data_IF_262374359464
#
_entry.id   IF_262374359464
#
_cell.length_a   1.000
_cell.length_b   1.000
_cell.length_c   1.000
_cell.angle_alpha   90.00
_cell.angle_beta   90.00
_cell.angle_gamma   90.00
#
_symmetry.space_group_name_H-M   'P 1'
#
loop_
_entity.id
_entity.type
_entity.pdbx_description
1 polymer ?
#
# COMPACT_ATOMS: atom_id res chain seq x y z
N UNK A 1 -60.56 2.72 36.53
CA UNK A 1 -61.66 2.09 36.35
C UNK A 1 -61.92 1.33 37.10
N UNK A 2 -63.69 1.51 36.83
CA UNK A 2 -64.44 1.04 38.05
C UNK A 2 -65.39 -0.04 37.70
N UNK A 3 -65.72 -0.48 36.81
CA UNK A 3 -66.48 -1.56 36.13
C UNK A 3 -66.72 -3.09 36.58
N UNK A 4 -65.48 -3.37 36.49
CA UNK A 4 -65.32 -4.81 37.34
C UNK A 4 -65.94 -5.53 37.79
N UNK A 5 -66.33 -5.15 39.45
CA UNK A 5 -66.86 -4.86 40.66
C UNK A 5 -68.48 -5.43 40.43
N UNK A 6 -69.15 -4.81 39.25
CA UNK A 6 -70.43 -4.46 39.52
C UNK A 6 -70.96 -5.65 39.09
N UNK A 7 -70.40 -6.52 37.92
CA UNK A 7 -71.07 -8.07 37.22
C UNK A 7 -70.50 -9.34 37.94
N UNK A 8 -70.08 -9.26 38.59
CA UNK A 8 -69.94 -10.26 40.03
C UNK A 8 -70.90 -10.23 41.01
N UNK A 9 -70.80 -8.95 41.62
CA UNK A 9 -72.06 -9.34 42.42
C UNK A 9 -73.16 -9.59 42.11
N UNK A 10 -74.27 -9.43 40.66
CA UNK A 10 -75.23 -9.53 40.45
C UNK A 10 -75.48 -11.03 40.11
N UNK A 11 -74.56 -11.88 39.77
CA UNK A 11 -74.42 -12.83 39.24
C UNK A 11 -74.16 -14.33 39.74
N UNK A 12 -74.03 -13.69 41.43
CA UNK A 12 -74.32 -14.45 42.63
C UNK A 12 -75.21 -15.14 43.30
N UNK A 13 -75.93 -13.98 43.23
CA UNK A 13 -77.53 -14.00 44.28
C UNK A 13 -78.37 -14.59 43.44
N UNK A 14 -78.89 -14.75 42.51
CA UNK A 14 -79.45 -15.96 41.66
C UNK A 14 -79.41 -17.60 42.34
N UNK A 15 -78.26 -18.01 42.64
CA UNK A 15 -77.79 -19.15 42.65
C UNK A 15 -78.05 -20.34 43.86
N UNK A 16 -78.79 -19.05 44.77
CA UNK A 16 -79.16 -19.80 46.05
C UNK A 16 -80.14 -21.04 46.74
N UNK A 17 -81.18 -21.11 45.56
CA UNK A 17 -82.42 -21.96 46.16
C UNK A 17 -82.65 -23.54 46.16
N UNK A 18 -82.34 -24.07 47.46
CA UNK A 18 -82.40 -25.12 48.02
C UNK A 18 -81.82 -26.62 47.84
N UNK A 19 -82.35 -26.91 49.11
CA UNK A 19 -81.99 -28.92 49.56
C UNK A 19 -80.56 -28.99 50.27
N UNK A 20 -80.70 -29.39 51.38
CA UNK A 20 -80.10 -30.17 52.70
C UNK A 20 -80.97 -31.59 52.18
N UNK A 21 -79.79 -32.32 52.48
CA UNK A 21 -79.77 -33.59 52.70
C UNK A 21 -79.00 -35.47 51.83
N UNK A 22 -77.94 -35.88 52.87
CA UNK A 22 -77.25 -37.16 52.19
C UNK A 22 -76.12 -37.15 51.43
N UNK A 23 -74.94 -37.63 52.02
CA UNK A 23 -73.74 -37.99 52.14
C UNK A 23 -72.40 -38.40 50.94
N UNK A 24 -73.69 -39.52 50.46
CA UNK A 24 -73.08 -40.20 49.54
C UNK A 24 -73.27 -39.02 48.11
N UNK A 25 -73.56 -38.14 48.16
CA UNK A 25 -73.82 -37.21 47.22
C UNK A 25 -72.91 -36.26 46.69
N UNK A 26 -72.01 -35.80 47.83
CA UNK A 26 -71.31 -34.31 48.17
C UNK A 26 -70.35 -34.42 47.38
N UNK A 27 -69.24 -35.30 46.41
CA UNK A 27 -68.74 -35.29 45.39
C UNK A 27 -69.84 -35.01 43.94
N UNK A 28 -70.76 -35.79 44.14
CA UNK A 28 -71.98 -35.30 42.84
C UNK A 28 -72.68 -33.65 43.06
N UNK A 29 -72.83 -33.12 44.12
CA UNK A 29 -73.25 -31.75 44.54
C UNK A 29 -72.30 -31.03 44.63
N UNK A 30 -70.86 -30.96 44.27
CA UNK A 30 -69.59 -30.47 44.13
C UNK A 30 -69.23 -30.25 42.78
N UNK A 31 -69.28 -31.28 41.66
CA UNK A 31 -69.34 -31.43 40.45
C UNK A 31 -70.57 -30.62 39.92
N UNK A 32 -72.19 -30.73 40.30
CA UNK A 32 -73.00 -30.21 40.03
C UNK A 32 -72.97 -28.22 40.25
N UNK A 33 -72.30 -27.86 41.72
CA UNK A 33 -72.28 -26.77 41.70
C UNK A 33 -71.13 -26.25 41.40
N UNK A 34 -69.69 -27.05 41.04
CA UNK A 34 -68.67 -26.59 39.79
C UNK A 34 -69.13 -26.00 38.74
N UNK A 35 -70.38 -27.18 38.20
CA UNK A 35 -70.70 -26.66 36.66
C UNK A 35 -71.60 -25.82 36.65
N UNK A 36 -72.35 -25.22 37.40
CA UNK A 36 -73.22 -24.00 37.68
C UNK A 36 -72.50 -22.78 38.00
N UNK A 37 -71.20 -22.65 38.97
CA UNK A 37 -70.63 -21.63 38.79
C UNK A 37 -69.75 -21.90 36.89
N UNK A 38 -69.83 -22.37 36.55
CA UNK A 38 -68.72 -22.64 34.97
C UNK A 38 -69.45 -21.95 34.14
N UNK A 39 -70.82 -22.41 34.10
CA UNK A 39 -71.77 -21.91 32.84
C UNK A 39 -71.97 -20.79 32.74
N UNK A 40 -71.70 -20.08 34.35
CA UNK A 40 -71.89 -18.55 34.75
C UNK A 40 -71.11 -17.67 34.40
N UNK A 41 -69.56 -17.95 34.68
CA UNK A 41 -68.12 -17.20 34.43
C UNK A 41 -67.79 -17.49 33.25
N UNK A 42 -67.76 -16.81 32.40
CA UNK A 42 -67.13 -15.96 30.87
C UNK A 42 -65.74 -16.80 30.84
N UNK A 43 -65.36 -17.51 30.34
CA UNK A 43 -63.76 -17.46 30.03
C UNK A 43 -63.14 -15.89 29.28
N UNK A 44 -62.79 -14.99 30.05
CA UNK A 44 -62.83 -14.06 29.40
C UNK A 44 -61.48 -13.42 28.97
N UNK A 45 -60.52 -12.91 28.06
CA UNK A 45 -59.32 -12.53 28.04
C UNK A 45 -59.13 -11.81 29.12
N UNK A 46 -57.85 -11.57 29.92
CA UNK A 46 -57.46 -11.19 31.32
C UNK A 46 -58.41 -11.28 32.27
N UNK A 47 -59.48 -12.33 32.66
CA UNK A 47 -59.84 -12.77 33.84
C UNK A 47 -59.05 -13.64 34.22
N UNK A 48 -58.02 -13.58 35.47
CA UNK A 48 -57.41 -14.14 36.36
C UNK A 48 -58.43 -15.47 36.49
N UNK A 49 -57.56 -15.92 36.72
CA UNK A 49 -57.89 -17.78 36.60
C UNK A 49 -58.22 -17.85 38.24
N UNK A 50 -58.16 -17.06 39.56
CA UNK A 50 -58.32 -16.42 40.04
C UNK A 50 -60.17 -15.51 40.49
N UNK A 51 -60.53 -15.46 39.19
CA UNK A 51 -61.97 -15.37 39.45
C UNK A 51 -63.22 -16.33 39.96
N UNK A 52 -62.75 -17.39 38.73
CA UNK A 52 -63.53 -18.33 38.72
C UNK A 52 -63.17 -19.40 40.27
N UNK A 53 -61.61 -19.45 40.73
CA UNK A 53 -61.21 -19.92 41.90
C UNK A 53 -62.18 -19.52 42.64
N UNK A 54 -62.08 -18.25 43.01
CA UNK A 54 -62.75 -17.32 44.14
C UNK A 54 -63.78 -17.53 44.01
N UNK A 55 -64.35 -17.67 42.67
CA UNK A 55 -66.32 -17.89 42.70
C UNK A 55 -66.50 -19.69 43.43
N UNK A 56 -65.77 -20.30 42.87
CA UNK A 56 -65.87 -21.89 43.40
C UNK A 56 -65.38 -21.92 44.61
N UNK A 57 -64.55 -21.76 45.56
CA UNK A 57 -64.44 -21.27 46.70
C UNK A 57 -65.67 -20.55 47.83
N UNK A 58 -66.18 -19.51 47.27
CA UNK A 58 -67.39 -18.77 47.60
C UNK A 58 -68.60 -19.46 47.58
N UNK A 59 -68.76 -20.37 47.02
CA UNK A 59 -69.66 -21.71 46.77
C UNK A 59 -69.69 -22.47 47.43
N UNK A 60 -68.55 -23.00 47.67
CA UNK A 60 -68.51 -24.11 48.09
C UNK A 60 -68.48 -23.57 50.04
N UNK A 61 -67.81 -22.78 50.33
CA UNK A 61 -67.97 -22.30 51.77
C UNK A 61 -69.54 -21.85 52.22
N UNK A 62 -70.23 -21.54 51.07
CA UNK A 62 -71.60 -20.94 51.70
C UNK A 62 -72.14 -22.04 51.79
N UNK A 63 -71.44 -23.59 51.02
CA UNK A 63 -72.93 -24.38 51.68
C UNK A 63 -72.06 -25.53 52.54
N UNK A 64 -71.22 -24.91 53.38
CA UNK A 64 -70.30 -25.27 54.78
C UNK A 64 -69.11 -25.80 54.56
N UNK A 65 -68.95 -26.40 53.37
CA UNK A 65 -67.60 -27.10 52.97
C UNK A 65 -65.95 -25.89 53.31
N UNK A 66 -65.38 -26.22 53.76
CA UNK A 66 -63.73 -26.07 53.82
C UNK A 66 -63.01 -26.18 52.62
N UNK A 67 -62.79 -24.88 52.00
CA UNK A 67 -61.95 -24.60 50.84
C UNK A 67 -60.86 -23.40 50.97
N UNK A 68 -59.92 -23.80 50.10
CA UNK A 68 -58.86 -22.82 49.47
C UNK A 68 -58.93 -22.65 48.29
N UNK A 69 -58.34 -21.36 47.63
CA UNK A 69 -57.71 -21.07 46.47
C UNK A 69 -56.05 -20.85 46.92
N UNK A 70 -55.21 -21.57 45.99
CA UNK A 70 -54.31 -21.54 45.82
C UNK A 70 -53.74 -20.82 44.30
N UNK A 71 -52.49 -20.22 44.62
CA UNK A 71 -52.06 -19.22 42.85
C UNK A 71 -50.62 -20.09 43.21
N UNK A 72 -50.13 -20.95 41.71
CA UNK A 72 -48.98 -21.60 41.82
C UNK A 72 -48.70 -21.12 40.33
N UNK A 73 -47.75 -21.35 39.93
CA UNK A 73 -46.81 -20.99 38.78
C UNK A 73 -45.34 -20.31 39.27
N UNK A 74 -44.49 -19.95 38.01
CA UNK A 74 -43.16 -19.21 38.27
C UNK A 74 -43.72 -17.85 37.61
N UNK A 75 -42.79 -17.12 38.88
CA UNK A 75 -43.39 -15.56 39.25
C UNK A 75 -43.42 -14.39 37.61
N UNK A 76 -42.45 -14.61 36.61
CA UNK A 76 -42.51 -13.84 35.42
C UNK A 76 -43.64 -14.34 34.11
N UNK A 77 -44.02 -15.50 34.00
CA UNK A 77 -44.86 -16.06 32.94
C UNK A 77 -46.05 -16.76 33.20
N UNK A 78 -46.55 -17.32 34.06
CA UNK A 78 -48.15 -18.19 34.21
C UNK A 78 -48.28 -18.19 35.56
N UNK A 79 -49.58 -17.70 36.00
CA UNK A 79 -49.99 -18.30 37.10
C UNK A 79 -51.05 -19.01 37.71
N UNK A 80 -51.40 -20.02 37.62
CA UNK A 80 -52.21 -21.26 37.50
C UNK A 80 -53.21 -21.60 39.12
N UNK A 81 -54.56 -20.44 38.91
CA UNK A 81 -55.11 -20.69 40.21
C UNK A 81 -55.99 -22.07 40.38
N UNK A 82 -55.96 -22.91 41.33
CA UNK A 82 -56.83 -24.18 41.82
C UNK A 82 -58.07 -23.68 43.16
N UNK A 83 -58.81 -24.35 43.04
CA UNK A 83 -59.66 -24.45 44.54
C UNK A 83 -59.27 -25.46 45.22
N UNK A 84 -59.39 -25.81 46.81
CA UNK A 84 -58.92 -27.20 46.91
C UNK A 84 -60.25 -27.05 47.76
N UNK A 85 -60.64 -27.83 48.36
CA UNK A 85 -62.05 -28.52 49.07
C UNK A 85 -62.09 -29.54 49.77
N UNK A 86 -61.81 -29.65 51.35
CA UNK A 86 -62.27 -30.64 52.13
C UNK A 86 -63.74 -31.64 51.99
N UNK A 87 -63.35 -32.55 51.43
CA UNK A 87 -64.47 -33.75 51.42
C UNK A 87 -64.32 -34.43 52.21
N UNK A 88 -65.06 -35.10 53.36
CA UNK A 88 -64.95 -36.00 54.40
C UNK A 88 -63.90 -36.31 54.67
N UNK A 89 -62.46 -35.37 54.80
CA UNK A 89 -61.38 -35.46 55.09
C UNK A 89 -60.22 -36.07 53.65
N UNK A 90 -60.94 -35.83 52.27
CA UNK A 90 -60.27 -35.52 51.56
C UNK A 90 -60.00 -34.06 51.12
N UNK A 91 -58.48 -34.32 50.52
CA UNK A 91 -58.75 -32.48 49.59
C UNK A 91 -58.43 -32.46 48.53
N UNK A 92 -59.68 -32.48 48.15
CA UNK A 92 -59.95 -32.44 46.30
C UNK A 92 -59.62 -31.25 45.42
N UNK A 93 -59.18 -31.24 44.25
CA UNK A 93 -58.81 -30.25 43.58
C UNK A 93 -59.67 -29.99 42.35
N UNK A 94 -60.45 -28.89 42.50
CA UNK A 94 -60.95 -28.44 41.36
C UNK A 94 -60.11 -27.51 40.75
N UNK A 95 -59.67 -27.92 39.76
CA UNK A 95 -58.80 -26.85 38.47
C UNK A 95 -60.12 -26.11 37.53
N UNK A 96 -60.01 -25.10 37.95
CA UNK A 96 -60.78 -23.70 37.15
C UNK A 96 -60.52 -23.47 35.64
N UNK A 97 -59.30 -23.29 35.59
CA UNK A 97 -58.22 -23.07 34.64
C UNK A 97 -58.12 -23.97 33.49
N UNK A 98 -57.28 -25.01 33.81
CA UNK A 98 -57.65 -26.31 32.71
C UNK A 98 -58.60 -26.86 32.70
N UNK A 99 -59.50 -26.40 33.61
CA UNK A 99 -60.60 -27.84 33.61
C UNK A 99 -60.70 -29.18 33.68
N UNK A 100 -59.89 -29.10 35.04
CA UNK A 100 -59.32 -30.65 35.01
C UNK A 100 -59.50 -31.40 36.40
N UNK A 101 -60.24 -32.20 36.98
CA UNK A 101 -60.49 -33.15 37.90
C UNK A 101 -59.18 -33.93 38.09
N UNK A 102 -58.91 -33.97 39.29
CA UNK A 102 -57.94 -34.83 39.97
C UNK A 102 -58.50 -36.40 40.25
N UNK A 103 -57.91 -37.45 40.07
CA UNK A 103 -58.53 -38.79 40.71
C UNK A 103 -57.76 -39.11 42.19
N UNK A 104 -56.60 -38.30 42.60
CA UNK A 104 -55.79 -38.30 43.37
C UNK A 104 -55.89 -36.89 44.41
N UNK A 105 -56.07 -36.79 45.93
CA UNK A 105 -56.37 -35.94 46.56
C UNK A 105 -54.74 -35.43 46.45
N UNK A 106 -55.33 -33.72 46.88
CA UNK A 106 -54.16 -32.63 46.61
C UNK A 106 -52.48 -33.10 47.04
N UNK A 107 -52.07 -33.85 48.42
CA UNK A 107 -50.90 -34.28 48.79
C UNK A 107 -50.77 -35.41 47.91
N UNK A 108 -51.38 -36.47 47.12
CA UNK A 108 -50.77 -37.83 46.34
C UNK A 108 -50.29 -37.13 45.27
N UNK A 109 -51.64 -36.24 44.55
CA UNK A 109 -50.84 -35.02 43.15
C UNK A 109 -49.25 -34.49 43.27
N UNK A 110 -49.14 -34.11 44.92
CA UNK A 110 -48.15 -33.45 44.80
C UNK A 110 -46.85 -33.97 44.42
N UNK A 111 -47.06 -35.57 45.82
CA UNK A 111 -46.09 -36.09 45.72
C UNK A 111 -45.89 -36.91 44.19
N UNK A 112 -46.95 -37.47 43.33
CA UNK A 112 -46.43 -37.69 42.18
C UNK A 112 -45.52 -36.85 41.12
N UNK A 113 -46.15 -35.48 41.23
CA UNK A 113 -45.71 -34.73 40.40
C UNK A 113 -43.94 -34.37 41.06
N UNK A 114 -43.69 -34.30 42.53
CA UNK A 114 -42.45 -34.06 43.19
C UNK A 114 -41.65 -35.25 42.52
N UNK A 115 -41.90 -36.75 42.42
CA UNK A 115 -41.48 -37.79 41.82
C UNK A 115 -41.05 -37.42 40.19
N UNK A 116 -41.85 -36.92 39.50
CA UNK A 116 -41.61 -36.51 38.45
C UNK A 116 -42.71 -37.37 37.12
N UNK A 117 -43.61 -37.87 37.88
CA UNK A 117 -44.99 -38.47 37.46
C UNK A 117 -45.86 -37.69 36.80
N UNK A 118 -46.18 -37.73 35.75
CA UNK A 118 -47.45 -36.93 35.34
C UNK A 118 -48.76 -37.46 36.06
N UNK A 119 -49.35 -36.80 36.04
CA UNK A 119 -51.01 -36.77 37.10
C UNK A 119 -52.26 -37.32 36.43
N UNK A 120 -52.67 -38.15 36.39
CA UNK A 120 -54.31 -38.41 34.97
C UNK A 120 -54.87 -37.59 35.65
N UNK A 121 -55.99 -36.48 35.25
CA UNK A 121 -56.14 -35.80 35.47
C UNK A 121 -57.44 -35.88 34.55
N UNK A 122 -58.68 -36.07 34.71
CA UNK A 122 -60.07 -35.81 33.52
C UNK A 122 -60.40 -34.55 33.02
N UNK A 123 -59.92 -34.33 32.01
CA UNK A 123 -60.60 -33.32 31.42
C UNK A 123 -62.31 -33.46 31.95
N UNK A 124 -62.59 -31.85 32.13
CA UNK A 124 -64.82 -32.18 32.18
C UNK A 124 -64.72 -31.60 30.86
N UNK A 125 -65.81 -32.04 30.11
CA UNK A 125 -66.18 -31.10 28.98
C UNK A 125 -67.13 -30.45 29.53
N UNK A 126 -67.14 -29.05 29.45
CA UNK A 126 -67.67 -28.00 29.51
C UNK A 126 -68.43 -27.54 28.52
N UNK A 127 -70.22 -27.82 28.84
CA UNK A 127 -71.29 -27.72 27.54
C UNK A 127 -70.86 -26.26 26.96
N UNK A 128 -70.74 -24.95 27.30
CA UNK A 128 -70.52 -23.76 26.57
C UNK A 128 -69.79 -23.02 27.36
N UNK A 129 -68.31 -22.62 26.72
CA UNK A 129 -67.62 -21.47 27.23
C UNK A 129 -67.73 -20.33 25.81
N UNK A 130 -68.20 -19.03 26.43
CA UNK A 130 -67.90 -18.01 25.31
C UNK A 130 -66.40 -17.47 25.85
N UNK A 131 -65.14 -17.14 24.96
CA UNK A 131 -64.00 -16.68 24.79
C UNK A 131 -64.36 -15.53 24.05
N UNK A 132 -63.95 -14.10 25.18
CA UNK A 132 -64.19 -12.38 25.06
C UNK A 132 -62.74 -12.34 24.42
N UNK A 133 -62.49 -12.15 22.80
CA UNK A 133 -61.23 -11.26 22.92
C UNK A 133 -61.46 -9.60 22.50
N UNK A 134 -60.28 -9.35 23.13
CA UNK A 134 -59.97 -7.97 23.01
C UNK A 134 -58.97 -7.72 21.40
N UNK A 135 -59.13 -7.72 20.16
CA UNK A 135 -58.63 -7.41 18.84
C UNK A 135 -57.13 -6.41 19.53
N UNK A 136 -57.42 -5.61 20.13
CA UNK A 136 -56.23 -4.77 20.40
C UNK A 136 -55.05 -5.49 21.49
N UNK A 137 -55.00 -6.41 22.07
CA UNK A 137 -53.97 -7.63 22.82
C UNK A 137 -53.88 -8.92 22.25
N UNK A 138 -54.57 -9.13 22.02
CA UNK A 138 -54.53 -10.27 20.88
C UNK A 138 -53.47 -10.73 20.24
N UNK A 139 -52.41 -11.55 20.07
CA UNK A 139 -51.21 -12.15 19.34
C UNK A 139 -52.76 -12.81 18.13
N UNK A 140 -51.96 -12.39 16.66
CA UNK A 140 -52.55 -12.96 15.24
C UNK A 140 -52.60 -14.19 15.49
N UNK A 141 -51.45 -15.14 16.10
CA UNK A 141 -51.80 -16.84 16.32
C UNK A 141 -53.22 -17.00 17.15
N UNK A 142 -53.48 -16.31 18.02
CA UNK A 142 -54.36 -16.90 18.99
C UNK A 142 -55.52 -16.63 18.16
N UNK A 143 -55.72 -15.07 16.93
CA UNK A 143 -56.85 -14.90 16.30
C UNK A 143 -57.33 -16.19 15.45
N UNK A 144 -56.15 -16.29 14.70
CA UNK A 144 -55.84 -17.56 13.66
C UNK A 144 -56.73 -18.95 14.42
N UNK A 145 -56.23 -18.99 15.42
CA UNK A 145 -56.65 -20.60 16.03
C UNK A 145 -57.79 -20.34 16.04
N UNK A 146 -58.25 -19.20 16.87
CA UNK A 146 -59.98 -19.13 17.45
C UNK A 146 -60.84 -18.89 16.03
N UNK A 147 -60.37 -18.25 15.05
CA UNK A 147 -60.95 -18.33 14.15
C UNK A 147 -60.95 -19.71 13.19
N UNK A 148 -60.07 -20.55 13.22
CA UNK A 148 -60.25 -21.91 12.77
C UNK A 148 -60.92 -22.96 13.79
N UNK A 149 -61.24 -22.42 15.19
CA UNK A 149 -61.61 -23.91 16.05
C UNK A 149 -62.78 -23.71 16.77
N UNK A 150 -62.99 -22.27 16.89
CA UNK A 150 -64.37 -21.90 17.67
C UNK A 150 -65.45 -22.61 17.08
N UNK A 151 -66.45 -22.95 17.66
CA UNK A 151 -68.01 -23.40 16.99
C UNK A 151 -68.40 -22.52 16.02
N UNK A 152 -68.48 -21.07 16.61
CA UNK A 152 -68.99 -20.04 15.83
C UNK A 152 -68.18 -18.23 16.51
N UNK A 153 -68.28 -17.79 15.86
CA UNK A 153 -68.63 -16.08 16.50
C UNK A 153 -69.75 -15.77 17.23
N UNK A 154 -70.08 -15.10 17.83
CA UNK A 154 -71.26 -14.34 18.18
C UNK A 154 -71.61 -12.93 18.62
N UNK A 155 -72.39 -12.33 18.54
CA UNK A 155 -72.30 -11.13 18.76
C UNK A 155 -71.37 -10.27 19.70
N UNK A 156 -70.50 -9.11 19.09
CA UNK A 156 -69.72 -8.76 20.21
C UNK A 156 -70.49 -8.09 21.04
N UNK A 157 -69.57 -7.86 21.77
CA UNK A 157 -70.05 -6.69 23.67
C UNK A 157 -69.46 -5.58 23.46
N UNK A 158 -69.12 -4.40 23.82
CA UNK A 158 -68.52 -3.19 24.14
C UNK A 158 -67.12 -3.45 22.97
N UNK A 159 -67.34 -3.84 21.78
CA UNK A 159 -66.33 -3.68 20.92
C UNK A 159 -65.12 -4.93 21.06
N UNK A 160 -65.50 -5.73 21.88
CA UNK A 160 -64.97 -7.01 21.88
C UNK A 160 -65.74 -8.09 21.60
N UNK A 161 -64.89 -8.98 20.46
CA UNK A 161 -64.97 -10.35 19.68
C UNK A 161 -65.38 -11.16 20.89
N UNK A 162 -66.42 -12.17 20.33
CA UNK A 162 -67.04 -13.22 21.06
C UNK A 162 -66.70 -14.75 20.14
N UNK A 163 -66.41 -15.68 21.00
CA UNK A 163 -65.92 -17.04 20.02
C UNK A 163 -66.96 -17.70 21.15
N UNK A 164 -67.77 -18.97 20.80
CA UNK A 164 -68.47 -20.22 21.41
C UNK A 164 -67.12 -21.24 20.81
N UNK A 165 -66.13 -21.57 21.71
CA UNK A 165 -65.09 -22.36 21.97
C UNK A 165 -65.49 -23.57 23.14
N UNK A 166 -65.05 -25.00 22.46
CA UNK A 166 -64.63 -25.79 23.43
C UNK A 166 -63.33 -25.59 24.91
N UNK A 167 -63.42 -25.42 25.69
CA UNK A 167 -62.42 -24.83 26.74
C UNK A 167 -61.87 -25.97 27.15
N UNK A 168 -60.67 -26.17 26.45
CA UNK A 168 -59.96 -27.75 26.76
C UNK A 168 -58.35 -26.98 27.12
N UNK A 169 -57.18 -27.83 27.39
CA UNK A 169 -56.08 -27.37 27.42
C UNK A 169 -55.40 -27.07 26.32
N UNK A 170 -55.56 -27.45 25.03
CA UNK A 170 -55.35 -26.70 23.61
C UNK A 170 -55.66 -25.39 23.13
N UNK A 171 -56.97 -25.08 23.67
CA UNK A 171 -57.66 -23.92 23.51
C UNK A 171 -56.52 -22.58 24.83
N UNK A 172 -56.65 -23.53 26.24
CA UNK A 172 -55.69 -22.41 27.15
C UNK A 172 -54.03 -22.16 25.84
N UNK A 173 -53.55 -23.12 25.26
CA UNK A 173 -52.21 -23.17 25.21
C UNK A 173 -52.28 -21.89 24.10
N UNK A 174 -52.99 -21.94 22.97
CA UNK A 174 -53.37 -21.32 21.91
C UNK A 174 -53.69 -20.09 21.93
N UNK A 175 -54.42 -19.84 23.44
CA UNK A 175 -55.24 -18.33 23.99
C UNK A 175 -54.15 -17.90 24.80
N UNK A 176 -53.23 -18.27 25.23
CA UNK A 176 -52.24 -17.49 26.72
C UNK A 176 -51.11 -17.28 26.16
N UNK A 177 -50.76 -15.93 26.17
CA UNK A 177 -49.41 -15.59 25.43
C UNK A 177 -48.40 -15.82 26.65
N UNK A 178 -47.62 -16.77 26.68
CA UNK A 178 -46.68 -17.28 27.72
C UNK A 178 -46.55 -18.31 28.15
N UNK A 179 -47.72 -19.30 27.32
CA UNK A 179 -47.07 -20.73 27.44
C UNK A 179 -46.25 -21.29 27.18
N UNK A 180 -45.52 -20.44 26.01
CA UNK A 180 -43.75 -21.40 25.45
C UNK A 180 -42.59 -20.75 26.43
N UNK A 181 -42.99 -19.03 27.32
CA UNK A 181 -42.26 -19.26 28.39
C UNK A 181 -41.83 -19.80 29.53
N UNK A 182 -43.53 -20.27 29.70
CA UNK A 182 -43.61 -21.06 31.04
C UNK A 182 -43.01 -22.92 30.69
N UNK A 183 -43.55 -23.42 29.57
CA UNK A 183 -43.04 -24.53 29.39
C UNK A 183 -40.95 -24.61 29.39
N UNK A 184 -40.74 -23.06 28.48
CA UNK A 184 -39.38 -23.50 28.57
C UNK A 184 -38.39 -23.14 29.94
N UNK A 185 -39.13 -22.52 31.05
CA UNK A 185 -39.29 -22.36 32.51
C UNK A 185 -38.76 -23.59 33.08
N UNK A 186 -40.13 -24.37 32.98
CA UNK A 186 -39.94 -25.79 33.16
C UNK A 186 -39.07 -26.77 32.92
N UNK A 187 -39.03 -26.41 32.05
CA UNK A 187 -37.75 -27.51 31.54
C UNK A 187 -36.76 -26.86 31.72
N UNK A 188 -36.08 -25.53 32.02
CA UNK A 188 -35.09 -25.30 32.56
C UNK A 188 -34.60 -25.73 34.02
N UNK A 189 -35.88 -26.18 34.64
CA UNK A 189 -36.14 -26.53 35.59
C UNK A 189 -35.63 -27.73 36.12
N UNK A 190 -36.05 -28.35 34.96
CA UNK A 190 -35.89 -30.63 35.15
C UNK A 190 -37.45 -31.15 34.66
N UNK A 191 -38.42 -30.16 34.65
CA UNK A 191 -39.74 -30.59 34.78
C UNK A 191 -40.06 -30.87 32.95
N UNK A 192 -40.71 -31.97 32.85
CA UNK A 192 -41.44 -31.84 31.81
C UNK A 192 -42.58 -30.60 30.94
N UNK A 193 -42.85 -30.60 29.82
CA UNK A 193 -43.64 -29.57 29.49
C UNK A 193 -45.10 -29.71 29.60
N UNK A 194 -45.40 -29.89 30.77
CA UNK A 194 -46.59 -30.24 31.45
C UNK A 194 -47.12 -28.96 32.43
N UNK A 195 -47.96 -28.34 32.20
CA UNK A 195 -48.39 -27.29 33.21
C UNK A 195 -48.62 -27.59 34.75
N UNK A 196 -49.28 -28.53 35.01
CA UNK A 196 -49.55 -29.17 35.98
C UNK A 196 -48.01 -29.08 36.91
N UNK A 197 -47.00 -29.54 36.70
CA UNK A 197 -45.72 -29.34 37.67
C UNK A 197 -45.93 -27.37 38.04
N UNK A 198 -46.35 -26.61 37.94
CA UNK A 198 -46.15 -25.48 38.04
C UNK A 198 -46.99 -25.47 40.05
N UNK A 199 -47.79 -26.76 39.77
CA UNK A 199 -48.73 -27.24 41.22
C UNK A 199 -47.29 -27.12 42.33
N UNK A 200 -46.09 -27.67 42.10
CA UNK A 200 -44.56 -27.49 42.93
C UNK A 200 -44.36 -26.16 43.42
N UNK A 201 -44.77 -24.82 42.88
CA UNK A 201 -44.30 -23.72 42.77
C UNK A 201 -45.76 -22.75 43.10
N UNK A 202 -45.94 -23.02 44.93
CA UNK A 202 -46.70 -21.99 45.46
C UNK A 202 -46.53 -20.20 45.34
N UNK A 203 -46.93 -19.61 45.33
CA UNK A 203 -47.38 -18.25 45.44
C UNK A 203 -48.03 -17.62 46.35
N UNK A 204 -49.16 -17.95 46.35
CA UNK A 204 -49.92 -17.32 47.49
C UNK A 204 -51.26 -18.61 47.85
N UNK A 205 -52.07 -18.32 48.74
CA UNK A 205 -53.46 -19.05 49.10
C UNK A 205 -53.91 -17.98 49.85
N UNK A 206 -55.29 -18.12 49.65
CA UNK A 206 -56.42 -17.15 49.88
C UNK A 206 -56.81 -18.62 50.42
N UNK A 207 -57.17 -18.14 52.03
CA UNK A 207 -57.62 -19.44 53.30
C UNK A 207 -59.31 -18.73 53.16
N UNK A 208 -59.72 -17.75 53.01
CA UNK A 208 -61.24 -16.81 53.58
C UNK A 208 -61.02 -15.79 53.96
N UNK A 209 -59.57 -16.21 55.06
CA UNK A 209 -59.82 -14.43 55.70
C UNK A 209 -58.61 -13.49 55.15
N UNK A 210 -57.26 -14.63 54.54
CA UNK A 210 -56.32 -13.79 55.00
C UNK A 210 -55.50 -14.55 53.62
N UNK A 211 -55.08 -13.80 52.77
CA UNK A 211 -54.04 -14.03 51.71
C UNK A 211 -52.45 -14.54 52.62
N UNK A 212 -52.00 -15.93 52.39
CA UNK A 212 -50.84 -16.32 52.56
C UNK A 212 -49.75 -16.09 51.43
N UNK A 213 -48.62 -15.58 51.68
CA UNK A 213 -47.41 -15.80 50.62
C UNK A 213 -46.33 -16.00 51.33
N UNK A 214 -45.71 -16.36 52.18
CA UNK A 214 -44.57 -17.04 52.62
C UNK A 214 -45.14 -18.54 52.79
N UNK A 215 -44.23 -19.76 52.54
CA UNK A 215 -44.37 -21.10 52.22
C UNK A 215 -44.82 -21.92 53.41
N UNK A 216 -43.92 -21.67 54.97
CA UNK A 216 -44.45 -21.93 56.00
C UNK A 216 -45.93 -21.25 56.61
N UNK A 217 -46.52 -20.33 56.37
CA UNK A 217 -47.40 -19.75 56.75
C UNK A 217 -49.09 -20.24 55.81
N UNK A 218 -48.68 -20.90 54.55
CA UNK A 218 -50.12 -21.29 53.80
C UNK A 218 -50.74 -22.67 54.19
N UNK A 219 -51.72 -22.68 54.71
CA UNK A 219 -52.36 -23.99 55.17
C UNK A 219 -52.14 -24.92 54.16
N UNK A 220 -52.54 -26.05 54.46
CA UNK A 220 -51.82 -27.52 53.51
C UNK A 220 -50.90 -27.67 53.22
N UNK A 221 -49.59 -26.58 52.91
CA UNK A 221 -48.42 -26.88 52.57
C UNK A 221 -47.58 -26.95 53.91
N UNK A 222 -47.87 -25.68 54.92
CA UNK A 222 -46.94 -25.78 56.00
C UNK A 222 -45.65 -26.00 55.81
N UNK A 223 -45.36 -25.25 54.83
CA UNK A 223 -43.31 -25.45 54.99
C UNK A 223 -42.92 -26.88 54.13
N UNK A 224 -43.83 -27.79 53.44
CA UNK A 224 -43.87 -28.86 53.20
C UNK A 224 -42.41 -28.80 51.89
N UNK A 225 -41.85 -29.44 51.62
CA UNK A 225 -40.64 -29.47 50.60
C UNK A 225 -41.39 -30.01 49.36
N UNK A 226 -41.34 -29.17 48.13
CA UNK A 226 -42.29 -29.69 47.05
C UNK A 226 -41.24 -30.04 46.04
N UNK A 227 -39.68 -29.41 46.51
CA UNK A 227 -38.70 -29.83 45.57
C UNK A 227 -38.25 -30.94 45.18
N UNK A 228 -38.39 -31.22 43.46
CA UNK A 228 -38.20 -32.43 43.35
C UNK A 228 -37.07 -33.07 43.16
N UNK A 229 -36.21 -33.76 43.73
CA UNK A 229 -35.18 -33.92 43.15
C UNK A 229 -34.56 -34.67 41.92
N UNK A 230 -35.69 -35.17 41.21
CA UNK A 230 -35.60 -36.02 39.62
C UNK A 230 -35.49 -34.68 38.76
N UNK A 231 -36.10 -33.88 39.16
CA UNK A 231 -35.98 -32.62 38.12
C UNK A 231 -34.69 -31.38 38.37
N UNK A 232 -34.35 -31.26 39.61
CA UNK A 232 -32.96 -31.06 39.81
C UNK A 232 -31.86 -31.66 39.25
N UNK A 233 -31.60 -32.68 39.13
CA UNK A 233 -30.85 -33.69 38.59
C UNK A 233 -31.03 -33.72 37.02
N UNK A 234 -32.06 -33.78 36.49
CA UNK A 234 -32.06 -33.65 35.93
C UNK A 234 -31.90 -31.99 34.62
N UNK A 235 -31.79 -30.77 35.61
CA UNK A 235 -31.43 -29.13 35.23
C UNK A 235 -30.14 -29.69 35.47
N UNK A 236 -29.40 -30.27 36.40
CA UNK A 236 -27.81 -30.28 36.57
C UNK A 236 -27.64 -31.06 35.78
N UNK A 237 -27.72 -32.06 35.14
CA UNK A 237 -27.14 -33.15 33.86
C UNK A 237 -27.39 -32.24 32.37
N UNK A 238 -28.46 -31.40 31.78
CA UNK A 238 -28.14 -30.39 31.17
C UNK A 238 -27.29 -29.08 31.36
N UNK A 239 -27.55 -28.84 32.37
CA UNK A 239 -26.33 -27.49 32.37
C UNK A 239 -24.71 -27.94 32.25
N UNK A 240 -24.64 -29.23 32.82
CA UNK A 240 -23.41 -30.32 32.60
C UNK A 240 -23.24 -30.14 31.33
N UNK A 241 -24.20 -30.85 30.58
CA UNK A 241 -23.87 -31.19 29.08
C UNK A 241 -23.80 -29.45 28.57
N UNK A 242 -24.42 -28.57 28.74
CA UNK A 242 -24.05 -27.44 27.86
C UNK A 242 -22.71 -26.81 28.31
N UNK A 243 -22.25 -27.48 29.21
CA UNK A 243 -21.16 -26.83 29.79
C UNK A 243 -19.85 -27.69 28.82
N UNK A 244 -20.62 -28.79 28.75
CA UNK A 244 -19.26 -30.05 28.20
C UNK A 244 -19.34 -29.37 26.32
N UNK A 245 -20.37 -29.10 25.69
CA UNK A 245 -20.74 -28.70 24.58
C UNK A 245 -20.01 -27.39 24.46
N UNK A 246 -19.76 -26.24 25.04
CA UNK A 246 -19.38 -25.19 25.05
C UNK A 246 -17.42 -25.36 25.23
N UNK A 247 -16.86 -26.44 26.17
CA UNK A 247 -15.70 -26.78 26.55
C UNK A 247 -15.23 -27.30 25.10
N UNK A 248 -16.23 -28.23 24.33
CA UNK A 248 -15.99 -28.86 23.07
C UNK A 248 -15.54 -27.76 22.17
N UNK A 249 -16.32 -26.78 22.12
CA UNK A 249 -16.31 -25.52 21.09
C UNK A 249 -14.97 -25.13 21.32
N UNK A 250 -14.62 -24.73 22.37
CA UNK A 250 -13.61 -23.82 23.05
C UNK A 250 -12.32 -24.49 22.32
N UNK A 251 -12.24 -25.94 22.52
CA UNK A 251 -10.93 -27.22 22.66
C UNK A 251 -10.64 -26.52 20.67
N UNK A 252 -11.97 -27.11 19.86
CA UNK A 252 -11.88 -27.11 18.94
C UNK A 252 -11.04 -25.43 18.45
N UNK A 253 -11.86 -24.30 18.64
CA UNK A 253 -11.69 -22.97 18.34
C UNK A 253 -9.67 -23.17 18.52
N UNK A 254 -9.71 -23.56 19.73
CA UNK A 254 -7.51 -23.92 19.71
C UNK A 254 -6.83 -24.56 19.50
N UNK A 255 -7.85 -26.00 18.48
CA UNK A 255 -7.22 -26.81 17.59
C UNK A 255 -6.78 -25.50 16.15
N UNK A 256 -8.32 -25.17 15.85
CA UNK A 256 -7.87 -24.40 14.68
C UNK A 256 -6.92 -23.13 14.68
N UNK A 257 -6.81 -22.74 15.85
CA UNK A 257 -5.41 -21.55 15.90
C UNK A 257 -4.18 -22.20 16.17
N UNK A 258 -3.79 -23.52 16.58
CA UNK A 258 -2.59 -24.35 16.85
C UNK A 258 -2.39 -25.01 15.06
N UNK A 259 -3.57 -25.25 14.58
CA UNK A 259 -3.02 -25.36 13.25
C UNK A 259 -2.70 -24.40 12.22
N UNK A 260 -3.18 -22.88 12.53
CA UNK A 260 -2.78 -21.73 11.93
C UNK A 260 -1.36 -21.11 12.32
N UNK A 261 -1.07 -21.28 13.27
CA UNK A 261 0.62 -21.59 13.81
C UNK A 261 1.44 -22.02 13.46
N UNK A 262 1.18 -23.31 13.34
CA UNK A 262 1.98 -24.29 12.76
C UNK A 262 2.18 -24.36 11.29
N UNK A 263 1.06 -23.04 10.59
CA UNK A 263 1.04 -23.09 9.34
C UNK A 263 2.13 -21.70 8.74
N UNK A 264 1.71 -20.84 10.03
CA UNK A 264 2.67 -19.61 9.64
C UNK A 264 3.95 -19.79 10.10
N UNK A 265 4.63 -20.54 11.13
CA UNK A 265 6.03 -21.03 11.39
C UNK A 265 6.43 -21.33 10.10
N UNK A 266 5.64 -23.15 9.55
CA UNK A 266 5.87 -23.14 8.72
C UNK A 266 6.80 -22.75 6.85
N UNK A 267 5.76 -21.40 7.17
CA UNK A 267 5.64 -20.52 5.99
C UNK A 267 7.02 -19.68 6.35
N UNK A 268 6.94 -19.02 7.43
CA UNK A 268 8.36 -18.28 8.02
C UNK A 268 9.80 -19.28 8.22
N UNK A 269 9.43 -20.29 8.42
CA UNK A 269 10.65 -20.81 7.95
C UNK A 269 11.53 -21.05 7.18
N UNK A 270 10.11 -21.26 6.05
CA UNK A 270 10.39 -21.43 4.43
C UNK A 270 10.93 -20.51 3.53
N UNK A 271 10.15 -19.52 4.65
CA UNK A 271 10.70 -17.48 3.83
C UNK A 271 12.39 -17.35 4.74
N UNK A 272 12.40 -17.80 5.75
CA UNK A 272 14.45 -17.87 6.17
C UNK A 272 14.94 -19.18 4.97
N UNK A 273 14.70 -20.14 4.97
CA UNK A 273 15.44 -20.60 3.84
C UNK A 273 15.69 -20.13 3.15
N UNK A 274 14.87 -19.47 2.05
CA UNK A 274 15.04 -18.76 0.93
C UNK A 274 15.48 -17.29 1.14
N UNK A 275 15.96 -16.65 2.08
CA UNK A 275 16.76 -15.58 2.28
C UNK A 275 17.97 -16.09 2.54
N UNK A 276 18.25 -17.14 3.20
CA UNK A 276 19.66 -17.85 3.38
C UNK A 276 20.14 -17.69 1.97
N UNK A 277 19.39 -18.84 1.22
CA UNK A 277 19.95 -18.94 0.05
C UNK A 277 20.28 -17.87 -0.89
N UNK A 278 19.37 -16.79 -0.68
CA UNK A 278 19.94 -15.66 -1.24
C UNK A 278 20.65 -14.57 -0.90
N UNK A 279 21.07 -14.94 0.22
CA UNK A 279 22.21 -14.06 1.17
C UNK A 279 23.75 -14.93 0.71
N UNK A 280 23.28 -15.90 0.59
CA UNK A 280 24.93 -16.97 0.19
C UNK A 280 24.80 -16.60 -1.26
N UNK A 281 23.79 -16.76 -2.21
CA UNK A 281 24.03 -16.11 -3.59
C UNK A 281 24.96 -14.46 -3.86
N UNK A 282 24.31 -13.65 -2.72
CA UNK A 282 24.69 -12.45 -2.57
C UNK A 282 25.97 -12.33 -2.14
N UNK A 283 26.45 -13.50 -1.23
CA UNK A 283 27.67 -13.08 -0.90
C UNK A 283 28.76 -13.56 -2.13
N UNK A 284 28.30 -14.90 -2.82
CA UNK A 284 29.19 -15.44 -3.58
C UNK A 284 29.44 -14.36 -4.48
N UNK A 285 28.02 -13.37 -4.95
CA UNK A 285 28.47 -12.35 -6.35
C UNK A 285 29.71 -11.27 -5.93
N UNK A 286 29.68 -10.98 -4.85
CA UNK A 286 30.37 -10.25 -3.73
C UNK A 286 31.86 -10.69 -4.04
N UNK A 287 32.01 -11.81 -3.66
CA UNK A 287 33.68 -12.35 -3.50
C UNK A 287 34.15 -12.29 -5.53
N UNK A 288 32.97 -12.52 -6.26
CA UNK A 288 33.56 -12.46 -7.40
C UNK A 288 33.44 -11.03 -8.34
N UNK A 289 32.96 -9.88 -7.51
CA UNK A 289 32.84 -8.15 -8.26
C UNK A 289 34.16 -8.35 -7.41
N UNK A 290 34.57 -8.47 -6.00
CA UNK A 290 35.88 -8.37 -5.90
C UNK A 290 37.07 -8.80 -6.40
N UNK A 291 37.23 -9.86 -6.47
CA UNK A 291 38.05 -10.50 -7.90
C UNK A 291 37.72 -10.30 -8.75
N UNK A 292 37.14 -9.53 -9.58
CA UNK A 292 37.51 -8.36 -10.93
C UNK A 292 37.83 -7.46 -10.39
N UNK A 293 37.49 -6.73 -9.26
CA UNK A 293 37.96 -5.41 -9.09
C UNK A 293 39.42 -5.05 -8.68
N UNK A 294 39.95 -6.65 -8.04
CA UNK A 294 41.60 -7.02 -7.81
C UNK A 294 42.32 -7.32 -9.33
N UNK A 295 41.41 -8.02 -10.86
CA UNK A 295 42.28 -8.14 -11.76
C UNK A 295 42.09 -6.70 -12.62
N UNK A 296 41.39 -5.76 -12.43
CA UNK A 296 41.37 -4.63 -13.15
C UNK A 296 42.26 -3.56 -12.90
N UNK A 297 42.54 -3.95 -11.13
CA UNK A 297 43.34 -3.11 -10.55
C UNK A 297 44.69 -3.37 -10.48
N UNK A 298 44.95 -4.60 -11.34
CA UNK A 298 46.51 -5.32 -11.71
C UNK A 298 46.58 -4.75 -13.25
N UNK A 299 45.64 -4.77 -14.30
CA UNK A 299 45.51 -4.46 -15.63
C UNK A 299 46.09 -2.97 -15.34
N UNK A 300 45.46 -2.03 -14.80
CA UNK A 300 45.25 -0.49 -14.95
C UNK A 300 47.01 -0.28 -14.13
N UNK A 301 47.46 -1.04 -13.33
CA UNK A 301 48.90 -0.84 -12.77
C UNK A 301 49.78 -1.66 -13.46
N UNK A 302 49.76 -2.36 -14.49
CA UNK A 302 50.36 -3.00 -15.76
C UNK A 302 50.25 -2.00 -16.87
N UNK A 303 49.07 -1.67 -17.30
CA UNK A 303 49.36 -0.71 -17.73
C UNK A 303 50.06 0.99 -17.80
N UNK A 304 50.14 1.66 -16.65
CA UNK A 304 50.55 2.54 -16.05
C UNK A 304 52.08 2.14 -15.94
N UNK A 305 52.65 1.06 -15.68
CA UNK A 305 53.96 0.89 -15.97
C UNK A 305 54.42 0.63 -17.26
N UNK A 306 53.35 0.19 -18.15
CA UNK A 306 54.18 0.28 -19.53
C UNK A 306 53.58 1.77 -20.14
N UNK A 307 53.20 2.78 -19.84
CA UNK A 307 52.95 4.10 -19.69
C UNK A 307 54.23 4.80 -19.37
N UNK A 308 54.48 4.75 -18.62
CA UNK A 308 55.45 5.54 -17.60
C UNK A 308 56.74 4.54 -18.64
N UNK A 309 57.15 3.67 -18.89
CA UNK A 309 57.89 3.12 -19.93
C UNK A 309 58.14 3.92 -21.03
N UNK A 310 57.07 3.42 -21.78
CA UNK A 310 56.80 4.49 -23.11
C UNK A 310 57.51 5.50 -22.89
N UNK A 311 56.84 6.79 -21.36
CA UNK A 311 57.13 8.04 -21.53
C UNK A 311 58.93 8.37 -21.33
N UNK A 312 59.57 7.04 -20.45
CA UNK A 312 61.28 7.17 -20.42
C UNK A 312 61.77 6.74 -21.94
N UNK A 313 61.06 6.07 -22.38
CA UNK A 313 61.37 5.82 -24.07
C UNK A 313 61.44 7.45 -25.35
N UNK A 314 60.46 7.73 -24.94
CA UNK A 314 59.85 9.31 -25.68
C UNK A 314 60.94 10.53 -24.87
N UNK A 315 61.28 9.84 -23.74
CA UNK A 315 61.87 11.30 -23.28
C UNK A 315 63.57 11.16 -23.81
N UNK A 316 64.07 9.90 -23.82
CA UNK A 316 65.20 10.15 -23.81
C UNK A 316 65.45 9.80 -25.94
N UNK A 317 64.77 9.44 -26.65
CA UNK A 317 64.59 9.80 -27.95
C UNK A 317 64.15 10.71 -28.11
N UNK A 318 63.74 11.87 -27.37
CA UNK A 318 63.38 13.40 -27.42
C UNK A 318 64.89 14.03 -27.15
N UNK A 319 65.82 13.25 -26.11
CA UNK A 319 67.08 14.16 -25.81
C UNK A 319 67.96 13.50 -27.10
N UNK A 320 67.84 12.41 -27.61
CA UNK A 320 68.82 11.51 -28.35
C UNK A 320 68.57 12.79 -29.72
N UNK A 321 67.60 13.34 -30.28
CA UNK A 321 66.65 14.38 -31.37
C UNK A 321 67.45 15.54 -31.27
N UNK A 322 67.51 16.02 -30.21
CA UNK A 322 68.17 17.19 -29.44
C UNK A 322 69.71 17.20 -29.94
N UNK A 323 70.45 16.61 -29.02
CA UNK A 323 71.91 16.11 -29.43
C UNK A 323 71.82 16.26 -31.32
N UNK A 324 71.25 15.77 -32.08
CA UNK A 324 71.33 15.39 -33.11
C UNK A 324 71.14 17.00 -33.56
N UNK A 325 70.15 17.14 -33.93
CA UNK A 325 70.05 18.55 -34.02
C UNK A 325 70.73 19.67 -33.56
N UNK A 326 71.42 19.71 -32.04
CA UNK A 326 72.16 20.68 -31.97
C UNK A 326 73.82 20.48 -32.49
N UNK A 327 74.02 19.04 -33.01
CA UNK A 327 75.12 18.82 -33.71
C UNK A 327 75.30 18.89 -34.81
N UNK A 328 73.85 18.92 -36.00
CA UNK A 328 74.01 19.20 -36.71
C UNK A 328 73.50 20.98 -37.20
N UNK A 329 73.05 21.78 -36.24
CA UNK A 329 73.33 22.90 -36.14
C UNK A 329 75.00 23.37 -36.37
N UNK A 330 75.61 22.47 -35.58
CA UNK A 330 77.15 23.59 -35.45
C UNK A 330 77.70 23.25 -36.59
N UNK A 331 76.94 21.87 -37.04
CA UNK A 331 78.16 21.10 -38.56
C UNK A 331 77.39 22.69 -40.04
N UNK A 332 76.56 22.91 -39.51
CA UNK A 332 75.79 24.25 -40.32
C UNK A 332 76.71 25.53 -40.74
N UNK A 333 76.93 25.79 -39.05
CA UNK A 333 77.16 27.10 -38.74
C UNK A 333 78.78 27.05 -38.65
N UNK A 334 79.34 25.72 -38.47
CA UNK A 334 81.11 25.30 -39.35
C UNK A 334 80.79 25.57 -40.85
N UNK A 335 80.30 25.16 -41.98
CA UNK A 335 80.00 25.01 -43.40
C UNK A 335 80.03 26.67 -43.57
N UNK A 336 79.01 27.47 -42.63
CA UNK A 336 79.25 28.90 -43.63
C UNK A 336 80.53 29.85 -42.99
N UNK A 337 80.85 29.03 -41.67
CA UNK A 337 82.39 29.77 -41.76
C UNK A 337 83.25 29.96 -42.80
N UNK A 338 83.59 27.90 -42.99
CA UNK A 338 83.97 27.73 -44.44
C UNK A 338 83.78 28.42 -45.36
N UNK A 339 82.58 28.22 -45.97
CA UNK A 339 82.11 29.49 -47.51
C UNK A 339 82.56 31.21 -46.85
N UNK A 340 82.38 31.90 -45.88
CA UNK A 340 83.05 32.78 -45.64
C UNK A 340 84.47 33.34 -45.53
N UNK A 341 84.69 32.30 -45.20
CA UNK A 341 86.14 32.22 -45.83
C UNK A 341 86.70 32.11 -46.87
N UNK A 342 86.40 31.16 -47.73
CA UNK A 342 86.46 30.67 -49.14
C UNK A 342 86.05 32.65 -50.02
N UNK A 343 84.81 32.86 -49.98
CA UNK A 343 84.54 34.09 -49.94
C UNK A 343 85.55 35.29 -50.21
N UNK A 344 85.88 35.33 -48.74
CA UNK A 344 86.77 36.30 -48.13
C UNK A 344 88.38 36.05 -49.19
N UNK A 345 88.70 34.98 -49.08
CA UNK A 345 89.38 34.62 -49.85
C UNK A 345 89.44 35.05 -51.69
N UNK A 346 88.57 34.78 -52.62
CA UNK A 346 87.96 35.02 -53.22
C UNK A 346 88.00 36.88 -53.12
N UNK A 347 87.88 37.69 -52.67
CA UNK A 347 87.79 39.05 -52.55
C UNK A 347 89.06 39.52 -52.55
N UNK A 348 89.94 39.12 -51.95
CA UNK A 348 91.24 39.24 -51.68
C UNK A 348 91.88 38.60 -52.72
N UNK A 349 91.46 37.93 -53.79
CA UNK A 349 92.25 37.59 -55.08
C UNK A 349 91.86 38.17 -56.08
N UNK A 350 90.51 38.84 -55.99
CA UNK A 350 89.97 39.92 -57.17
C UNK A 350 90.51 40.96 -56.96
N UNK A 351 90.87 41.56 -55.66
CA UNK A 351 91.33 43.09 -55.47
C UNK A 351 92.61 42.86 -55.69
N UNK A 352 93.54 41.69 -55.61
CA UNK A 352 95.22 41.41 -55.84
C UNK A 352 95.07 41.80 -57.56
N UNK A 353 94.38 41.06 -58.46
CA UNK A 353 93.74 41.62 -59.83
C UNK A 353 93.88 42.81 -60.17
N UNK A 354 92.50 43.23 -59.90
CA UNK A 354 92.56 44.57 -60.11
C UNK A 354 93.81 45.67 -59.84
N UNK A 355 94.30 45.24 -58.42
CA UNK A 355 95.48 46.09 -58.07
C UNK A 355 96.85 45.79 -59.53
N UNK A 356 97.18 44.10 -59.77
CA UNK A 356 97.74 44.33 -61.13
C UNK A 356 97.51 44.75 -62.36
N UNK A 357 96.33 44.86 -63.03
CA UNK A 357 95.56 45.32 -64.28
C UNK A 357 96.04 46.71 -63.91
N UNK A 358 95.73 47.68 -62.63
CA UNK A 358 95.81 48.79 -62.26
C UNK A 358 97.09 49.26 -62.66
N UNK A 359 98.47 48.77 -62.39
CA UNK A 359 99.66 49.02 -62.05
C UNK A 359 100.12 48.74 -64.12
N UNK A 360 99.54 47.67 -64.21
CA UNK A 360 99.68 47.54 -66.17
C UNK A 360 99.50 48.37 -66.76
N UNK A 361 98.26 49.11 -66.85
CA UNK A 361 97.53 50.21 -66.99
C UNK A 361 98.35 51.57 -67.04
N UNK A 362 99.02 51.49 -66.16
CA UNK A 362 99.64 53.03 -65.74
C UNK A 362 101.45 52.51 -66.47
N UNK A 363 101.87 51.51 -66.44
CA UNK A 363 103.29 51.10 -67.30
C UNK A 363 103.26 51.46 -68.95
N UNK A 364 101.94 51.15 -69.13
CA UNK A 364 101.35 51.47 -70.57
C UNK A 364 101.43 52.47 -71.37
N UNK A 365 100.44 53.34 -70.48
CA UNK A 365 100.30 54.99 -70.42
C UNK A 365 102.03 55.57 -70.31
N UNK A 366 103.13 55.34 -69.45
CA UNK A 366 103.70 55.80 -69.45
C UNK A 366 105.18 55.73 -70.66
N UNK A 367 105.06 54.34 -70.95
CA UNK A 367 105.60 53.67 -72.63
C UNK A 367 105.34 54.45 -73.78
N UNK A 368 104.15 54.85 -73.83
CA UNK A 368 103.39 55.69 -75.23
C UNK A 368 103.73 56.97 -74.68
N UNK A 369 103.94 57.53 -73.35
CA UNK A 369 103.77 59.38 -73.20
C UNK A 369 105.16 59.52 -73.40
N UNK A 370 106.29 58.45 -73.64
CA UNK A 370 108.01 58.48 -73.68
C UNK A 370 107.86 58.69 -75.03
N UNK A 371 107.59 57.45 -76.09
CA UNK A 371 107.58 57.76 -77.23
C UNK A 371 107.08 58.73 -77.94
N UNK A 372 106.21 59.68 -77.49
CA UNK A 372 105.60 60.36 -78.07
C UNK A 372 106.27 61.70 -78.04
N UNK A 373 107.37 62.05 -76.86
CA UNK A 373 108.03 62.76 -76.44
C UNK A 373 109.34 62.70 -77.36
N UNK A 374 110.13 61.31 -77.87
CA UNK A 374 111.02 61.20 -78.54
C UNK A 374 110.75 61.53 -79.96
N UNK A 375 109.42 61.27 -80.48
CA UNK A 375 108.95 61.48 -81.69
C UNK A 375 108.76 63.09 -81.81
N UNK A 376 108.43 63.99 -80.98
CA UNK A 376 108.54 65.31 -81.30
C UNK A 376 109.72 65.69 -81.24
N UNK A 377 110.91 65.46 -80.08
CA UNK A 377 112.05 65.72 -80.36
C UNK A 377 112.77 65.68 -81.93
N UNK A 378 112.53 64.36 -82.40
CA UNK A 378 112.77 63.78 -83.79
C UNK A 378 112.49 64.92 -85.04
N UNK A 379 111.25 65.28 -84.85
CA UNK A 379 110.46 66.07 -85.89
C UNK A 379 110.74 67.56 -85.49
N UNK A 380 111.62 68.20 -84.51
CA UNK A 380 111.99 69.53 -84.21
C UNK A 380 113.19 69.31 -84.95
N UNK A 381 114.11 68.28 -84.47
CA UNK A 381 115.45 68.09 -84.87
C UNK A 381 115.52 68.03 -86.38
N UNK A 382 114.63 68.07 -87.25
CA UNK A 382 114.26 67.68 -88.37
C UNK A 382 114.06 69.09 -89.48
N UNK A 383 112.87 69.80 -88.78
CA UNK A 383 113.07 71.28 -89.27
C UNK A 383 113.95 72.19 -89.01
N UNK A 384 114.85 71.87 -87.72
CA UNK A 384 115.81 72.62 -87.69
C UNK A 384 116.89 72.56 -88.31
N UNK A 385 117.32 71.06 -89.31
CA UNK A 385 118.10 70.75 -90.32
C UNK A 385 117.56 71.33 -91.31
N UNK A 386 116.16 71.55 -91.71
CA UNK A 386 115.87 72.29 -93.10
C UNK A 386 116.17 73.76 -92.87
N UNK A 387 115.87 74.29 -91.37
CA UNK A 387 116.04 75.80 -91.32
C UNK A 387 117.50 76.09 -92.02
N UNK A 388 118.32 75.44 -90.96
CA UNK A 388 120.39 75.67 -91.76
C UNK A 388 120.41 75.34 -92.72
N UNK A 389 119.88 74.27 -93.67
CA UNK A 389 119.86 74.29 -95.22
C UNK A 389 119.29 75.55 -96.09
N UNK A 390 118.30 76.07 -95.60
CA UNK A 390 118.06 77.18 -96.24
C UNK A 390 118.87 78.66 -95.89
N UNK A 391 119.40 78.49 -95.11
CA UNK A 391 119.80 79.70 -94.64
C UNK A 391 121.32 79.56 -95.20
N UNK A 392 122.17 78.34 -95.17
CA UNK A 392 123.32 77.73 -96.24
C UNK A 392 122.89 78.31 -97.81
N UNK A 393 121.76 78.01 -98.33
CA UNK A 393 121.17 78.39 -99.35
C UNK A 393 121.30 79.83 -100.17
N UNK A 394 120.87 80.73 -99.03
CA UNK A 394 120.82 81.94 -99.35
C UNK A 394 121.85 82.47 -99.05
N UNK A 395 123.20 82.07 -98.46
CA UNK A 395 125.01 82.91 -98.05
C UNK A 395 125.36 82.89 -99.92
N UNK A 396 125.27 81.00 -100.03
CA UNK A 396 125.61 81.10 -101.17
C UNK A 396 125.15 81.65 -102.74
N UNK A 397 123.87 81.92 -102.54
CA UNK A 397 123.42 83.20 -103.51
C UNK A 397 124.05 84.21 -103.19
N UNK A 398 123.81 84.87 -101.95
CA UNK A 398 124.32 86.41 -102.08
C UNK A 398 126.24 86.63 -102.59
N UNK A 399 127.00 85.33 -102.49
CA UNK A 399 128.05 85.45 -102.44
C UNK A 399 128.59 85.15 -103.98
N UNK A 400 127.69 84.35 -105.03
CA UNK A 400 127.29 84.48 -106.84
C UNK A 400 126.51 85.68 -106.77
N UNK A 401 126.29 86.21 -106.18
CA UNK A 401 125.72 88.06 -107.12
C UNK A 401 126.96 88.73 -106.61
N UNK A 402 127.53 88.57 -105.74
CA UNK A 402 128.91 89.86 -105.38
C UNK A 402 130.04 89.58 -106.41
N UNK A 403 130.06 88.21 -107.14
CA UNK A 403 130.63 87.54 -107.88
C UNK A 403 130.68 88.38 -109.71
N UNK A 404 129.46 88.33 -109.94
CA UNK A 404 129.20 88.60 -111.05
C UNK A 404 129.14 90.38 -111.17
N UNK A 405 129.52 91.49 -110.43
CA UNK A 405 129.54 92.73 -110.01
C UNK A 405 131.13 93.23 -110.08
N UNK A 406 131.84 92.46 -110.80
CA UNK A 406 133.46 92.87 -110.18
C UNK A 406 134.22 93.87 -111.17
N UNK A 407 134.46 94.93 -110.81
CA UNK A 407 135.45 95.76 -112.16
C UNK A 407 136.41 95.00 -113.29
N UNK A 408 136.64 93.81 -112.81
CA UNK A 408 137.88 93.08 -113.60
C UNK A 408 137.16 92.24 -114.93
N UNK A 409 135.37 92.02 -115.03
CA UNK A 409 134.72 91.51 -115.99
C UNK A 409 134.57 92.20 -117.25
N UNK A 410 134.54 94.04 -116.85
CA UNK A 410 134.39 94.43 -118.17
C UNK A 410 135.88 95.11 -118.48
N UNK A 411 136.55 95.09 -118.24
CA UNK A 411 138.12 95.10 -118.93
C UNK A 411 138.53 94.11 -120.05
N UNK A 412 138.39 92.91 -119.03
CA UNK A 412 138.21 91.85 -120.07
C UNK A 412 137.51 91.84 -121.40
N UNK A 413 135.82 92.19 -121.57
CA UNK A 413 135.01 92.10 -122.08
C UNK A 413 135.83 93.20 -123.78
N UNK A 414 136.44 94.35 -123.02
CA UNK A 414 137.25 95.01 -124.35
C UNK A 414 138.38 94.39 -125.31
N UNK A 415 138.78 93.32 -124.52
CA UNK A 415 140.06 92.91 -125.24
C UNK A 415 139.66 91.62 -125.94
N UNK A 416 138.75 90.75 -125.56
CA UNK A 416 137.87 89.36 -126.88
C UNK A 416 136.87 89.62 -127.61
N UNK A 417 136.47 90.39 -127.80
CA UNK A 417 135.96 90.94 -128.90
C UNK A 417 136.83 91.37 -130.34
N UNK A 418 138.07 91.32 -130.44
CA UNK A 418 139.08 91.53 -131.42
C UNK A 418 139.44 90.09 -131.56
N UNK A 419 139.11 89.25 -131.42
CA UNK A 419 139.82 88.15 -132.35
C UNK A 419 138.87 86.49 -131.77
N UNK A 420 138.10 86.28 -132.59
CA UNK A 420 137.70 84.66 -132.93
C UNK A 420 137.06 83.71 -131.97
N UNK A 421 135.79 83.13 -132.46
CA UNK A 421 135.60 82.57 -131.93
C UNK A 421 135.64 81.09 -132.68
N UNK A 422 135.24 80.22 -132.29
CA UNK A 422 133.68 79.13 -131.96
C UNK A 422 133.43 78.11 -130.94
N UNK A 423 132.22 78.36 -130.99
CA UNK A 423 131.59 76.72 -130.50
C UNK A 423 131.93 75.25 -129.77
N UNK A 424 130.93 75.04 -129.56
CA UNK A 424 130.77 73.54 -129.03
C UNK A 424 131.37 73.14 -127.15
N UNK A 425 130.30 72.15 -126.48
CA UNK A 425 129.70 71.31 -127.22
C UNK A 425 129.26 70.22 -125.80
N UNK A 426 128.13 69.81 -125.33
CA UNK A 426 128.02 68.18 -124.64
C UNK A 426 127.96 68.28 -123.14
N UNK A 427 127.51 67.76 -122.11
CA UNK A 427 126.49 66.52 -122.45
C UNK A 427 126.09 66.09 -121.02
N UNK A 428 124.66 65.41 -121.30
CA UNK A 428 124.55 64.14 -120.39
C UNK A 428 123.84 64.72 -118.55
N UNK A 429 122.79 64.66 -118.20
CA UNK A 429 122.09 63.10 -117.98
C UNK A 429 121.87 63.15 -117.18
N UNK A 430 120.35 62.51 -116.67
CA UNK A 430 119.21 62.47 -115.35
C UNK A 430 118.44 63.36 -115.76
#
# INVERSE_FOLDING_TARGET
MATSGYLEARLVNSLLGEERLDLKDASRRLNRLRRKVYRKTPAATGSPGRGTALALWRAFTKKGLRAWCYEFGLSSNITHTLTIVDTDGVLQIHDAVFNLTYQLGFHDVLDALRDGRPVDAKAEIRDRKIYVMDPGFEPEATVNWLEANADRELAPIDGLRRFEVLWNLEAFIATFPGIEAAYRDLEERGYPRDLRFLMLHPIEVFDGEKSHRDPPTMPLLAGRDLSSPLAAARAALRQVNRELASERARSAEQEAAILRLERECGAVQSGLAAASTEARRLGDQIVQLRAALDDETRRFAAERQTLSQALTEAEAQAAASRVETAALRAELTKARADWDAERSGFECATTSLQAAAGLWVEQSSQAVQTARSELKAAESERQQATADRDRIRADLAARLQARENSPWRKLRAFCLRALGGPARRNAAGH
#
